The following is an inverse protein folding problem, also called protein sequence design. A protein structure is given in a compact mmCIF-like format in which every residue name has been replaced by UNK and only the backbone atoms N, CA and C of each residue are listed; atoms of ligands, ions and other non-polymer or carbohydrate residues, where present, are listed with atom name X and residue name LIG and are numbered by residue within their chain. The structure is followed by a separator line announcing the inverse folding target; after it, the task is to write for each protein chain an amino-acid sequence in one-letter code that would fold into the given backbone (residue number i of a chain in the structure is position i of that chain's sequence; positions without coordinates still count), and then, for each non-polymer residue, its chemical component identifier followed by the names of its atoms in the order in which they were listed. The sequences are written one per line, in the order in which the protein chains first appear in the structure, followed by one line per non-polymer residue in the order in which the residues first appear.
data_IF_938704525995
#
_entry.id   IF_938704525995
#
_cell.length_a   1.000
_cell.length_b   1.000
_cell.length_c   1.000
_cell.angle_alpha   90.00
_cell.angle_beta   90.00
_cell.angle_gamma   90.00
#
_symmetry.space_group_name_H-M   'P 1'
#
loop_
_entity.id
_entity.type
_entity.pdbx_description
1 polymer ?
#
# COMPACT_ATOMS: atom_id res chain seq x y z
N UNK A 1 -18.84 -17.97 -11.17
CA UNK A 1 -19.25 -17.53 -10.43
C UNK A 1 -18.22 -15.75 -10.09
N UNK A 2 -18.79 -14.81 -10.13
CA UNK A 2 -17.55 -13.22 -10.10
C UNK A 2 -17.36 -13.17 -8.61
N UNK A 3 -16.01 -12.90 -8.61
CA UNK A 3 -15.05 -12.38 -7.42
C UNK A 3 -15.63 -11.17 -6.87
N UNK A 4 -16.16 -10.86 -5.61
CA UNK A 4 -16.28 -9.47 -5.03
C UNK A 4 -15.13 -8.59 -5.57
N UNK A 5 -15.62 -7.10 -4.67
CA UNK A 5 -15.32 -5.99 -5.48
C UNK A 5 -13.92 -5.64 -4.75
N UNK A 6 -13.90 -5.99 -3.41
CA UNK A 6 -12.77 -6.33 -2.71
C UNK A 6 -11.85 -7.28 -3.13
N UNK A 7 -12.22 -8.66 -3.05
CA UNK A 7 -11.28 -9.63 -3.41
C UNK A 7 -10.25 -9.37 -5.13
N UNK A 8 -11.44 -8.76 -5.63
CA UNK A 8 -10.43 -7.98 -7.51
C UNK A 8 -9.24 -7.10 -6.73
N UNK A 9 -10.00 -5.92 -6.01
CA UNK A 9 -8.86 -5.14 -5.76
C UNK A 9 -7.62 -5.71 -5.22
N UNK A 10 -7.87 -6.65 -3.98
CA UNK A 10 -6.86 -7.36 -3.23
C UNK A 10 -5.94 -7.87 -4.20
N UNK A 11 -6.32 -8.72 -5.37
CA UNK A 11 -5.87 -9.61 -6.26
C UNK A 11 -4.75 -8.46 -7.07
N UNK A 12 -5.75 -7.80 -7.32
CA UNK A 12 -4.93 -6.55 -8.26
C UNK A 12 -3.53 -5.87 -7.53
N UNK A 13 -3.48 -5.97 -6.46
CA UNK A 13 -2.51 -5.30 -4.95
C UNK A 13 -1.36 -6.48 -5.41
N UNK A 14 -2.33 -7.54 -4.99
CA UNK A 14 -0.89 -8.87 -4.79
C UNK A 14 0.41 -8.95 -6.33
N UNK A 15 -0.73 -8.70 -7.73
CA UNK A 15 -0.04 -8.77 -8.50
C UNK A 15 0.41 -7.63 -8.46
N UNK A 16 0.59 -6.63 -8.30
CA UNK A 16 1.47 -5.38 -7.95
C UNK A 16 2.59 -5.56 -7.14
N UNK A 17 2.16 -6.19 -5.98
CA UNK A 17 3.70 -6.47 -5.16
C UNK A 17 4.42 -7.48 -5.83
N UNK A 18 4.17 -8.21 -6.61
CA UNK A 18 5.39 -9.17 -7.53
C UNK A 18 6.36 -7.97 -8.16
N UNK A 19 5.73 -6.99 -8.09
CA UNK A 19 6.79 -6.01 -9.42
C UNK A 19 7.72 -5.46 -8.19
N UNK A 20 7.69 -5.35 -6.93
CA UNK A 20 8.77 -4.52 -5.97
C UNK A 20 9.89 -5.37 -6.31
N UNK A 21 10.91 -4.48 -6.21
CA UNK A 21 12.31 -4.43 -6.19
C UNK A 21 13.07 -4.20 -4.95
N UNK A 22 12.27 -4.33 -3.85
CA UNK A 22 12.68 -4.79 -2.39
C UNK A 22 12.70 -6.06 -2.16
N UNK A 23 14.04 -6.80 -1.72
CA UNK A 23 14.66 -8.40 -1.67
C UNK A 23 13.99 -8.61 -0.17
N UNK A 24 13.10 -7.91 0.70
CA UNK A 24 12.97 -8.18 1.93
C UNK A 24 11.64 -8.41 2.18
N UNK A 25 10.77 -7.13 1.40
CA UNK A 25 9.85 -7.02 1.30
C UNK A 25 8.89 -6.51 0.38
N UNK A 26 7.94 -7.49 -0.10
CA UNK A 26 7.02 -7.04 -1.61
C UNK A 26 5.51 -6.23 -0.97
N UNK A 27 5.54 -5.61 -1.25
CA UNK A 27 4.11 -4.64 -0.77
C UNK A 27 3.42 -4.17 -2.06
N UNK A 28 2.52 -4.34 -2.19
CA UNK A 28 1.25 -3.68 -3.11
C UNK A 28 0.73 -2.69 -2.92
N UNK A 29 0.18 -1.49 -3.89
CA UNK A 29 -1.04 -0.80 -3.26
C UNK A 29 -2.16 -0.30 -4.17
N UNK A 30 -3.39 -0.62 -3.88
CA UNK A 30 -4.21 -0.16 -5.25
C UNK A 30 -5.44 1.14 -4.88
N UNK A 31 -5.25 2.04 -5.09
CA UNK A 31 -6.33 3.48 -4.86
C UNK A 31 -7.30 3.10 -6.15
N UNK A 32 -8.37 3.38 -5.21
CA UNK A 32 -9.79 3.16 -6.01
C UNK A 32 -10.39 4.43 -5.63
N UNK A 33 -11.37 4.63 -6.99
CA UNK A 33 -12.28 5.96 -6.74
C UNK A 33 -13.43 5.55 -5.87
N UNK A 34 -13.63 6.06 -5.06
CA UNK A 34 -14.89 5.54 -4.14
C UNK A 34 -16.16 5.87 -4.47
N UNK A 35 -16.40 6.70 -5.40
CA UNK A 35 -17.50 7.00 -5.94
C UNK A 35 -17.95 5.54 -7.06
N UNK A 36 -17.01 5.67 -8.43
CA UNK A 36 -17.00 4.86 -9.28
C UNK A 36 -16.65 3.18 -9.53
N UNK A 37 -15.46 3.24 -8.52
CA UNK A 37 -14.81 2.13 -8.52
C UNK A 37 -13.86 1.72 -9.27
N UNK A 38 -13.73 2.67 -9.96
CA UNK A 38 -12.35 2.82 -10.90
C UNK A 38 -11.01 2.54 -10.37
N UNK A 39 -10.25 2.15 -10.97
CA UNK A 39 -8.79 2.04 -9.66
C UNK A 39 -7.91 3.42 -10.39
N UNK A 40 -7.95 4.00 -9.43
CA UNK A 40 -7.07 5.21 -10.12
C UNK A 40 -5.23 5.16 -10.63
N UNK A 41 -4.75 4.02 -9.53
CA UNK A 41 -3.44 3.84 -9.66
C UNK A 41 -2.80 2.91 -8.80
N UNK A 42 -1.75 2.57 -9.20
CA UNK A 42 -1.40 1.20 -8.62
C UNK A 42 0.12 1.23 -7.89
N UNK A 43 0.95 1.09 -7.10
CA UNK A 43 2.20 1.10 -6.20
C UNK A 43 2.93 0.06 -5.93
N UNK A 44 4.18 -0.14 -5.75
CA UNK A 44 4.92 -1.10 -5.72
C UNK A 44 6.16 -0.57 -5.03
N UNK A 45 6.77 -0.92 -3.30
CA UNK A 45 7.80 -0.43 -2.96
C UNK A 45 8.80 -0.71 -3.89
N UNK A 46 10.04 0.55 -3.80
CA UNK A 46 11.58 -0.14 -4.12
C UNK A 46 11.91 1.29 -4.48
N UNK A 47 13.32 1.30 -4.48
CA UNK A 47 14.18 2.25 -4.59
C UNK A 47 14.01 3.45 -5.39
N UNK A 48 14.17 4.40 -5.30
CA UNK A 48 14.16 6.07 -6.28
C UNK A 48 14.05 5.40 -7.89
N UNK A 49 14.01 5.76 -8.81
CA UNK A 49 14.27 5.98 -10.24
C UNK A 49 15.55 6.67 -10.46
N UNK A 50 16.46 5.71 -10.62
CA UNK A 50 17.87 6.14 -10.65
C UNK A 50 19.28 5.63 -9.99
N UNK A 51 18.32 5.25 -8.49
CA UNK A 51 18.71 4.35 -7.74
C UNK A 51 18.95 2.48 -8.01
N UNK A 52 19.74 1.64 -8.01
CA UNK A 52 19.93 0.43 -7.81
C UNK A 52 18.73 0.05 -7.52
N UNK A 53 18.48 -1.13 -8.08
CA UNK A 53 17.29 -1.76 -7.62
C UNK A 53 17.79 -2.96 -6.73
N UNK A 54 17.16 -3.26 -5.43
CA UNK A 54 18.01 -4.21 -4.37
C UNK A 54 18.04 -5.78 -4.89
N UNK A 55 16.56 -5.79 -5.46
CA UNK A 55 16.58 -7.25 -6.23
C UNK A 55 17.79 -7.64 -7.15
N UNK A 56 18.40 -6.83 -8.12
CA UNK A 56 19.18 -6.78 -9.12
C UNK A 56 20.51 -7.18 -8.10
N UNK A 57 20.61 -6.28 -7.07
CA UNK A 57 22.36 -6.45 -6.75
C UNK A 57 22.10 -7.34 -5.90
N UNK A 58 21.07 -7.94 -5.17
CA UNK A 58 20.82 -9.28 -4.24
C UNK A 58 21.63 -8.41 -2.94
N UNK A 59 21.28 -7.61 -2.78
CA UNK A 59 21.63 -6.52 -1.75
C UNK A 59 20.85 -5.32 -0.68
N UNK A 60 20.78 -5.31 0.35
CA UNK A 60 19.50 -4.43 1.05
C UNK A 60 20.72 -3.18 1.54
N UNK A 61 20.38 -2.39 1.09
CA UNK A 61 21.55 -0.97 1.65
C UNK A 61 21.33 -0.62 3.20
N UNK A 62 20.49 -1.69 4.19
CA UNK A 62 20.45 -1.71 5.08
C UNK A 62 21.72 -2.90 6.05
N UNK A 63 21.95 -3.32 4.62
CA UNK A 63 23.38 -4.26 5.64
C UNK A 63 24.70 -3.56 5.63
N UNK A 64 25.03 -2.15 4.72
CA UNK A 64 26.10 -1.42 4.84
C UNK A 64 25.69 0.12 6.13
N UNK A 65 24.77 -0.21 6.47
CA UNK A 65 24.61 0.52 7.45
C UNK A 65 23.78 2.14 7.39
N UNK A 66 23.07 2.11 6.00
CA UNK A 66 22.26 3.12 5.27
C UNK A 66 21.01 2.66 6.04
N UNK A 67 20.03 4.01 6.10
CA UNK A 67 18.63 3.82 6.07
C UNK A 67 18.25 3.29 4.47
N UNK A 68 17.09 2.49 4.38
CA UNK A 68 16.29 2.07 3.24
C UNK A 68 15.72 3.40 3.03
N UNK A 69 16.17 3.43 1.53
CA UNK A 69 15.91 4.30 0.30
C UNK A 69 14.40 3.99 0.00
N UNK A 70 13.67 2.55 0.16
CA UNK A 70 12.96 2.28 -0.58
C UNK A 70 11.40 3.49 -0.52
N UNK A 71 10.70 4.07 -1.33
CA UNK A 71 9.65 4.16 -1.53
C UNK A 71 8.43 3.25 -1.17
N UNK A 72 7.75 4.18 -0.26
CA UNK A 72 6.52 2.71 -0.32
C UNK A 72 5.49 2.58 -1.27
N UNK A 73 4.56 1.58 -1.37
CA UNK A 73 3.68 1.23 -2.48
C UNK A 73 2.94 2.05 -2.45
N UNK A 74 1.94 3.09 -0.68
CA UNK A 74 1.70 3.57 -1.18
C UNK A 74 1.78 5.12 -1.43
N UNK A 75 2.97 5.45 -1.08
CA UNK A 75 3.44 6.50 -1.26
C UNK A 75 3.74 6.66 -2.83
N UNK A 76 3.83 5.49 -3.37
CA UNK A 76 4.29 5.56 -5.04
C UNK A 76 2.70 5.31 -5.57
N UNK A 77 2.04 4.46 -5.32
CA UNK A 77 0.53 5.17 -5.42
C UNK A 77 -0.11 6.31 -5.72
N UNK A 78 -0.23 7.15 -4.65
CA UNK A 78 0.10 8.54 -4.39
C UNK A 78 0.06 9.40 -5.29
N UNK A 79 2.11 8.89 -5.61
CA UNK A 79 2.48 9.91 -6.64
C UNK A 79 1.60 9.62 -8.44
N UNK A 80 1.50 8.10 -8.33
CA UNK A 80 0.77 8.14 -9.76
C UNK A 80 -0.59 7.91 -9.86
N UNK A 81 -0.98 8.33 -8.90
CA UNK A 81 -2.88 8.65 -8.89
C UNK A 81 -3.15 9.72 -10.30
N UNK A 82 -4.07 9.37 -11.18
CA UNK A 82 -4.98 9.91 -11.69
C UNK A 82 -5.94 11.35 -11.83
N UNK A 83 -6.18 11.15 -10.61
CA UNK A 83 -7.49 12.09 -10.13
C UNK A 83 -7.04 12.28 -8.50
N UNK A 84 -7.53 13.80 -8.26
CA UNK A 84 -7.25 14.00 -6.77
C UNK A 84 -9.06 13.81 -6.13
N UNK A 85 -9.96 12.83 -6.33
CA UNK A 85 -11.14 12.58 -5.72
C UNK A 85 -10.63 11.58 -4.86
N UNK A 86 -11.97 11.84 -3.79
CA UNK A 86 -11.77 10.68 -2.73
C UNK A 86 -11.38 9.16 -3.42
N UNK A 87 -10.77 8.20 -1.94
CA UNK A 87 -11.10 7.08 -2.67
C UNK A 87 -10.61 6.18 -1.67
N UNK A 88 -10.36 4.90 -1.98
CA UNK A 88 -10.41 3.45 -0.54
C UNK A 88 -8.34 3.16 -1.33
N UNK A 89 -7.83 2.86 -0.03
CA UNK A 89 -6.45 2.09 -0.55
C UNK A 89 -6.89 0.69 -0.13
N UNK A 90 -6.53 -0.60 -0.94
CA UNK A 90 -5.98 -1.31 -0.80
C UNK A 90 -4.69 -2.16 -0.86
N UNK A 91 -4.57 -2.96 0.10
CA UNK A 91 -2.43 -3.05 0.52
C UNK A 91 -2.70 -4.12 0.75
N UNK A 92 -1.55 -4.79 0.56
CA UNK A 92 -1.34 -6.22 0.45
C UNK A 92 -0.80 -6.25 2.13
N UNK A 93 -0.20 -5.13 2.91
CA UNK A 93 0.27 -4.94 4.40
C UNK A 93 -0.35 -4.10 4.67
N UNK A 94 -0.58 -3.57 5.97
CA UNK A 94 -0.68 -2.73 6.47
C UNK A 94 -0.13 -1.14 6.60
N UNK A 95 -0.85 -0.20 6.00
CA UNK A 95 -0.03 1.09 6.17
C UNK A 95 0.86 1.58 7.40
N UNK A 96 2.52 1.27 7.77
CA UNK A 96 3.02 2.69 8.08
C UNK A 96 2.23 3.98 8.35
N UNK A 97 2.77 4.48 9.87
CA UNK A 97 2.08 5.77 10.30
C UNK A 97 2.60 6.75 9.35
N UNK A 98 3.56 6.96 8.51
CA UNK A 98 4.05 7.96 7.69
C UNK A 98 3.14 7.39 6.42
N UNK A 99 2.48 6.40 6.21
CA UNK A 99 2.07 6.51 4.78
C UNK A 99 0.61 6.57 4.95
N UNK A 100 -0.07 6.57 6.31
CA UNK A 100 -0.92 6.76 6.51
C UNK A 100 -1.21 8.27 7.08
N UNK A 101 -0.09 9.00 7.19
CA UNK A 101 -0.47 10.33 7.17
C UNK A 101 -0.65 10.70 5.81
N UNK A 102 0.29 10.63 4.44
CA UNK A 102 -0.05 10.94 3.56
C UNK A 102 -1.68 10.63 3.03
N UNK A 103 -1.63 8.82 3.00
CA UNK A 103 -3.26 8.85 2.33
C UNK A 103 -4.35 9.58 3.01
N UNK A 104 -4.14 10.16 4.25
CA UNK A 104 -5.49 11.12 5.27
C UNK A 104 -5.61 12.47 3.99
N UNK A 105 -4.02 12.93 4.34
CA UNK A 105 -3.82 14.44 3.19
C UNK A 105 -4.40 14.18 2.26
N UNK A 106 -4.29 13.21 1.48
CA UNK A 106 -4.26 13.22 -0.25
C UNK A 106 -6.42 12.57 -0.12
N UNK A 107 -6.43 12.02 0.62
CA UNK A 107 -8.31 12.25 0.67
C UNK A 107 -8.95 11.08 0.54
N UNK A 108 -8.00 9.99 1.07
CA UNK A 108 -7.98 8.60 1.28
C UNK A 108 -9.78 8.43 3.05
N UNK A 109 -10.43 7.77 2.21
CA UNK A 109 -11.59 7.86 3.44
C UNK A 109 -11.67 6.21 3.78
N UNK A 110 -11.34 4.90 2.86
CA UNK A 110 -11.07 3.75 3.75
C UNK A 110 -9.42 3.11 3.31
N UNK A 111 -9.57 2.09 4.11
CA UNK A 111 -8.13 0.97 4.30
C UNK A 111 -8.56 -0.33 4.04
N UNK A 112 -7.78 -0.74 3.46
CA UNK A 112 -8.22 -2.07 3.49
C UNK A 112 -7.05 -3.14 3.21
N UNK A 113 -6.45 -3.93 4.09
CA UNK A 113 -5.52 -4.46 3.95
C UNK A 113 -5.17 -6.21 4.50
N UNK A 114 -4.78 -7.16 3.49
CA UNK A 114 -4.41 -8.68 4.39
C UNK A 114 -3.37 -9.00 5.24
N UNK A 115 -2.29 -8.62 5.13
CA UNK A 115 -1.26 -8.55 6.29
C UNK A 115 -1.11 -7.55 7.27
N UNK A 116 -1.06 -7.59 8.87
CA UNK A 116 -0.62 -6.44 9.67
C UNK A 116 0.67 -6.17 9.60
N UNK A 117 1.22 -5.16 9.64
CA UNK A 117 2.50 -4.56 9.75
C UNK A 117 2.89 -4.93 11.10
N UNK A 118 4.33 -4.65 11.58
CA UNK A 118 4.70 -4.59 13.41
C UNK A 118 3.82 -3.70 14.00
N UNK A 119 3.11 -4.04 14.92
CA UNK A 119 2.34 -3.01 15.90
C UNK A 119 2.92 -1.99 16.30
N UNK A 120 4.10 -1.38 16.50
CA UNK A 120 4.60 -0.27 16.36
C UNK A 120 4.91 0.49 15.49
N UNK A 121 4.60 0.27 14.19
CA UNK A 121 4.53 0.96 12.94
C UNK A 121 3.28 0.84 12.49
N UNK A 122 2.56 0.57 12.59
CA UNK A 122 1.18 0.63 12.32
C UNK A 122 -0.06 2.07 12.07
N UNK A 123 -0.19 2.65 11.47
CA UNK A 123 -1.01 3.83 11.13
C UNK A 123 -2.48 3.94 11.98
N UNK A 124 -3.05 2.46 12.33
CA UNK A 124 -4.34 2.33 12.89
C UNK A 124 -4.51 3.61 14.00
N UNK A 125 -3.49 3.68 14.89
CA UNK A 125 -3.90 4.82 16.03
C UNK A 125 -3.89 6.01 15.41
N UNK A 126 -3.57 6.43 14.56
CA UNK A 126 -3.53 7.89 13.95
C UNK A 126 -4.61 7.97 12.81
N UNK A 127 -4.91 7.01 12.08
CA UNK A 127 -6.38 6.91 11.41
C UNK A 127 -7.25 6.96 12.41
N UNK A 128 -7.67 6.63 13.22
CA UNK A 128 -8.81 6.32 14.44
C UNK A 128 -9.03 7.93 14.81
N UNK A 129 -7.93 8.63 14.94
CA UNK A 129 -8.01 10.36 15.08
C UNK A 129 -8.88 11.58 14.48
N UNK A 130 -8.97 10.76 13.64
CA UNK A 130 -9.47 11.80 12.34
C UNK A 130 -10.66 10.64 11.19
N UNK A 131 -10.69 9.54 11.39
CA UNK A 131 -11.57 8.72 10.62
C UNK A 131 -12.43 7.66 11.35
N UNK A 132 -13.41 7.20 10.94
CA UNK A 132 -14.54 6.54 11.53
C UNK A 132 -13.90 4.75 11.41
N UNK A 133 -13.23 4.65 12.81
CA UNK A 133 -13.24 2.97 13.14
C UNK A 133 -13.52 1.64 12.15
N UNK A 134 -14.89 2.03 11.31
CA UNK A 134 -15.19 0.61 10.88
C UNK A 134 -14.68 1.17 8.73
N UNK A 135 -13.43 2.04 9.24
CA UNK A 135 -12.89 2.13 8.14
C UNK A 135 -11.72 1.71 7.59
N UNK A 136 -10.81 1.40 8.44
CA UNK A 136 -9.96 0.98 8.69
C UNK A 136 -10.08 -0.89 8.91
N UNK A 137 -9.69 -1.31 7.67
CA UNK A 137 -10.52 -2.93 7.58
C UNK A 137 -9.54 -3.87 7.26
N UNK A 138 -9.28 -5.26 8.09
CA UNK A 138 -8.59 -6.58 8.15
C UNK A 138 -9.11 -7.24 7.48
N UNK A 139 -8.32 -7.55 6.28
CA UNK A 139 -9.21 -8.51 5.20
C UNK A 139 -9.08 -9.61 5.65
N UNK A 140 -9.38 -10.95 5.92
CA UNK A 140 -8.90 -12.40 6.33
C UNK A 140 -9.00 -12.84 4.99
N UNK A 141 -8.07 -13.81 5.09
CA UNK A 141 -7.34 -14.79 4.39
C UNK A 141 -8.27 -15.06 3.34
N UNK A 142 -9.48 -15.27 3.71
CA UNK A 142 -10.28 -15.56 2.22
C UNK A 142 -10.47 -14.49 1.23
N UNK A 143 -9.83 -13.19 0.91
CA UNK A 143 -9.39 -12.19 0.19
C UNK A 143 -8.39 -12.54 -0.40
N UNK A 144 -7.31 -12.95 0.09
CA UNK A 144 -6.08 -13.38 -0.48
C UNK A 144 -5.59 -13.95 -1.23
N UNK A 145 -6.86 -15.12 -1.26
CA UNK A 145 -6.07 -16.82 -2.25
C UNK A 145 -7.12 -16.24 -3.48
#
# INVERSE_FOLDING_TARGET
MRISRHQYYIQVATAVAQRSTCIDKQVGCVLVDEKTGNILSTGYNGNPKGVFNCCDENCCVKNDGLPCYAVHAEINALIQRSSNVPFAAYCTLEPCIQCTAALINAGCTKVLFVNETNHNKTGHGLWSRVRPEDTWIHMGLSYGN
#
